data_IF_076684372521
#
_entry.id   IF_076684372521
#
_cell.length_a   1.000
_cell.length_b   1.000
_cell.length_c   1.000
_cell.angle_alpha   90.00
_cell.angle_beta   90.00
_cell.angle_gamma   90.00
#
_symmetry.space_group_name_H-M   'P 1'
#
loop_
_entity.id
_entity.type
_entity.pdbx_description
1 polymer ?
#
# COMPACT_ATOMS: atom_id res chain seq x y z
N UNK A 1 57.04 -34.21 48.23
CA UNK A 1 55.72 -34.81 47.60
C UNK A 1 54.06 -33.79 48.27
N UNK A 2 53.74 -33.41 49.69
CA UNK A 2 52.98 -32.79 50.23
C UNK A 2 52.51 -31.19 49.66
N UNK A 3 53.59 -30.56 49.29
CA UNK A 3 53.31 -29.41 48.76
C UNK A 3 53.20 -29.25 47.46
N UNK A 4 53.21 -30.17 46.76
CA UNK A 4 53.13 -29.93 44.92
C UNK A 4 51.55 -30.17 44.98
N UNK A 5 51.27 -31.18 45.91
CA UNK A 5 49.26 -31.49 45.59
C UNK A 5 48.69 -30.42 46.44
N UNK A 6 49.30 -29.45 47.59
CA UNK A 6 48.54 -28.45 48.01
C UNK A 6 48.82 -27.20 47.03
N UNK A 7 49.49 -26.96 46.31
CA UNK A 7 49.65 -25.88 45.29
C UNK A 7 48.54 -26.49 43.83
N UNK A 8 48.63 -27.17 43.10
CA UNK A 8 47.67 -28.23 42.58
C UNK A 8 46.21 -28.05 43.18
N UNK A 9 45.90 -28.16 43.59
CA UNK A 9 44.36 -28.04 44.78
C UNK A 9 44.00 -26.80 44.96
N UNK A 10 45.26 -25.83 45.16
CA UNK A 10 44.74 -23.99 45.63
C UNK A 10 44.91 -23.62 44.07
N UNK A 11 45.75 -23.95 42.97
CA UNK A 11 44.64 -23.79 41.54
C UNK A 11 43.59 -24.14 41.34
N UNK A 12 43.28 -25.54 41.43
CA UNK A 12 42.18 -26.25 40.61
C UNK A 12 40.83 -25.23 41.30
N UNK A 13 41.38 -24.65 42.97
CA UNK A 13 40.02 -23.95 43.41
C UNK A 13 39.99 -22.79 43.02
N UNK A 14 40.92 -21.80 42.57
CA UNK A 14 41.30 -20.75 42.19
C UNK A 14 40.63 -20.87 40.71
N UNK A 15 40.22 -21.87 39.80
CA UNK A 15 39.80 -21.79 38.27
C UNK A 15 38.69 -22.19 38.20
N UNK A 16 38.07 -22.74 39.49
CA UNK A 16 36.90 -22.74 39.94
C UNK A 16 35.86 -21.96 40.36
N UNK A 17 36.35 -21.37 41.50
CA UNK A 17 36.18 -20.37 41.88
C UNK A 17 35.58 -18.98 41.04
N UNK A 18 36.73 -18.84 40.39
CA UNK A 18 36.70 -17.87 38.75
C UNK A 18 35.72 -18.14 38.10
N UNK A 19 35.85 -19.37 37.67
CA UNK A 19 34.71 -20.23 36.25
C UNK A 19 33.10 -19.43 37.30
N UNK A 20 32.92 -19.82 38.27
CA UNK A 20 32.14 -19.82 38.99
C UNK A 20 31.55 -18.42 38.81
N UNK A 21 32.49 -17.55 39.82
CA UNK A 21 32.07 -16.59 39.49
C UNK A 21 31.70 -15.06 37.97
N UNK A 22 32.06 -15.66 37.32
CA UNK A 22 32.24 -15.53 35.79
C UNK A 22 30.76 -16.04 35.32
N UNK A 23 29.99 -17.64 35.83
CA UNK A 23 28.70 -17.68 35.71
C UNK A 23 27.70 -17.55 36.25
N UNK A 24 28.19 -16.81 37.34
CA UNK A 24 27.10 -15.96 38.78
C UNK A 24 27.08 -14.38 37.88
N UNK A 25 28.27 -13.56 37.24
CA UNK A 25 28.18 -12.48 36.52
C UNK A 25 27.48 -12.70 35.39
N UNK A 26 27.72 -13.62 33.97
CA UNK A 26 26.90 -13.83 33.17
C UNK A 26 25.31 -13.67 33.32
N UNK A 27 25.37 -14.66 34.05
CA UNK A 27 23.59 -14.99 34.75
C UNK A 27 23.05 -13.42 34.68
N UNK A 28 23.53 -12.86 36.11
CA UNK A 28 23.09 -11.77 36.70
C UNK A 28 23.23 -10.44 35.64
N UNK A 29 24.05 -10.53 34.62
CA UNK A 29 23.91 -9.51 34.01
C UNK A 29 22.73 -9.93 32.63
N UNK A 30 22.68 -11.14 32.01
CA UNK A 30 21.56 -11.58 31.64
C UNK A 30 20.36 -11.45 32.31
N UNK A 31 20.21 -11.19 33.19
CA UNK A 31 18.75 -11.21 34.04
C UNK A 31 18.41 -9.29 34.18
N UNK A 32 19.58 -9.02 34.37
CA UNK A 32 19.41 -7.07 34.73
C UNK A 32 18.80 -6.65 33.27
N UNK A 33 19.45 -7.91 31.66
CA UNK A 33 18.79 -7.42 30.15
C UNK A 33 17.45 -7.68 30.47
N UNK A 34 17.36 -8.99 30.87
CA UNK A 34 15.75 -9.40 30.32
C UNK A 34 14.51 -8.21 31.43
N UNK A 35 15.29 -7.93 32.64
CA UNK A 35 14.64 -6.80 33.25
C UNK A 35 14.28 -5.26 32.48
N UNK A 36 15.07 -5.00 31.62
CA UNK A 36 15.11 -3.78 31.06
C UNK A 36 14.24 -4.16 29.53
N UNK A 37 15.02 -4.68 28.73
CA UNK A 37 13.79 -5.19 27.93
C UNK A 37 12.35 -4.90 28.04
N UNK A 38 11.90 -6.08 29.22
CA UNK A 38 10.77 -5.93 29.78
C UNK A 38 9.87 -4.65 30.17
N UNK A 39 11.11 -3.61 30.43
CA UNK A 39 10.54 -2.54 30.61
C UNK A 39 10.34 -1.54 29.77
N UNK A 40 11.21 -1.88 28.59
CA UNK A 40 10.96 -1.66 27.14
C UNK A 40 9.59 -1.40 26.41
N UNK A 41 9.35 -2.92 26.32
CA UNK A 41 8.08 -3.95 25.45
C UNK A 41 6.92 -3.44 26.39
N UNK A 42 7.44 -3.42 28.14
CA UNK A 42 5.95 -2.86 28.74
C UNK A 42 5.75 -1.26 27.74
N UNK A 43 6.56 -0.58 28.17
CA UNK A 43 6.22 0.77 27.76
C UNK A 43 5.83 0.92 26.20
N UNK A 44 6.33 0.14 25.49
CA UNK A 44 5.91 0.24 23.86
C UNK A 44 4.28 -0.42 23.98
N UNK A 45 4.03 -1.54 24.32
CA UNK A 45 2.77 -2.15 24.66
C UNK A 45 1.92 -0.78 25.13
N UNK A 46 1.94 0.10 26.01
CA UNK A 46 1.39 1.08 26.82
C UNK A 46 0.97 2.09 25.74
N UNK A 47 2.08 2.70 24.73
CA UNK A 47 1.94 3.49 24.35
C UNK A 47 1.24 3.09 23.14
N UNK A 48 1.24 1.97 22.44
CA UNK A 48 0.56 1.53 21.05
C UNK A 48 -1.00 1.17 21.56
N UNK A 49 -1.49 1.25 23.26
CA UNK A 49 -2.95 0.75 23.45
C UNK A 49 -3.91 1.36 22.60
N UNK A 50 -4.65 0.87 22.20
CA UNK A 50 -6.13 1.46 21.63
C UNK A 50 -6.98 1.21 22.40
N UNK A 51 -7.53 1.38 23.31
CA UNK A 51 -8.58 0.86 24.28
C UNK A 51 -9.71 1.52 23.46
N UNK A 52 -10.97 1.20 23.52
CA UNK A 52 -12.45 1.68 22.80
C UNK A 52 -12.45 3.15 22.96
N UNK A 53 -12.34 4.05 24.34
CA UNK A 53 -12.47 5.55 24.07
C UNK A 53 -11.44 5.64 23.11
N UNK A 54 -10.39 5.71 23.24
CA UNK A 54 -9.26 6.20 21.93
C UNK A 54 -9.74 5.87 20.63
N UNK A 55 -10.29 4.70 20.21
CA UNK A 55 -10.59 4.20 19.00
C UNK A 55 -11.81 5.24 18.71
N UNK A 56 -12.70 5.02 19.72
CA UNK A 56 -14.09 6.45 19.57
C UNK A 56 -13.37 7.78 19.12
N UNK A 57 -12.75 8.23 19.70
CA UNK A 57 -12.32 9.19 19.57
C UNK A 57 -11.90 9.54 18.47
N UNK A 58 -10.70 8.62 17.74
CA UNK A 58 -10.13 8.67 16.29
C UNK A 58 -11.24 8.50 15.44
N UNK A 59 -12.17 7.62 15.75
CA UNK A 59 -13.52 7.55 14.81
C UNK A 59 -14.12 8.75 14.78
N UNK A 60 -14.11 9.80 15.91
CA UNK A 60 -15.04 11.06 15.67
C UNK A 60 -14.43 12.08 14.94
N UNK A 61 -13.03 11.84 15.20
CA UNK A 61 -12.21 12.80 14.81
C UNK A 61 -11.99 12.63 12.82
N UNK A 62 -11.83 11.33 12.80
CA UNK A 62 -12.02 11.15 11.14
C UNK A 62 -13.23 11.28 10.70
N UNK A 63 -13.98 11.45 11.44
CA UNK A 63 -15.99 11.78 10.56
C UNK A 63 -15.56 13.26 10.72
N UNK A 64 -15.06 14.16 11.69
CA UNK A 64 -15.17 15.47 11.14
C UNK A 64 -14.04 16.08 9.75
N UNK A 65 -13.16 15.62 9.93
CA UNK A 65 -12.22 15.23 8.68
C UNK A 65 -12.79 14.85 7.49
N UNK A 66 -13.37 14.50 7.62
CA UNK A 66 -14.36 13.67 6.17
C UNK A 66 -15.36 14.86 6.17
N UNK A 67 -15.80 15.56 6.89
CA UNK A 67 -16.95 16.77 6.77
C UNK A 67 -16.24 17.62 6.41
N UNK A 68 -14.62 18.05 6.76
CA UNK A 68 -13.87 19.19 6.28
C UNK A 68 -13.62 19.36 5.05
N UNK A 69 -12.99 18.09 4.41
CA UNK A 69 -12.31 17.61 3.64
C UNK A 69 -14.04 17.75 2.00
N UNK A 70 -14.78 17.21 2.57
CA UNK A 70 -16.19 17.56 1.36
C UNK A 70 -16.63 18.72 1.50
N UNK A 71 -17.00 19.73 2.43
CA UNK A 71 -17.04 21.06 2.83
C UNK A 71 -16.43 21.96 1.51
N UNK A 72 -14.86 21.78 1.59
CA UNK A 72 -14.00 22.22 0.64
C UNK A 72 -12.22 21.45 0.64
N UNK A 73 -12.10 21.83 -0.81
CA UNK A 73 -11.23 21.39 -1.45
C UNK A 73 -9.82 21.50 -0.44
N UNK A 74 -9.42 20.55 0.06
CA UNK A 74 -7.90 20.71 1.05
C UNK A 74 -8.37 21.28 1.84
N UNK A 75 -9.72 21.84 2.57
CA UNK A 75 -9.80 22.15 4.36
C UNK A 75 -10.06 20.68 4.79
N UNK A 76 -9.24 19.59 4.38
CA UNK A 76 -8.53 18.45 5.77
C UNK A 76 -7.43 17.35 5.19
N UNK A 77 -6.70 17.30 6.12
CA UNK A 77 -5.65 15.84 5.69
C UNK A 77 -6.31 14.58 4.76
N UNK A 78 -7.86 14.53 4.89
CA UNK A 78 -8.50 13.86 3.99
C UNK A 78 -8.79 14.34 3.00
N UNK A 79 -8.73 13.64 1.57
CA UNK A 79 -8.31 14.44 0.48
C UNK A 79 -10.12 14.15 -0.30
N UNK A 80 -11.02 13.68 0.18
CA UNK A 80 -12.33 12.81 -0.35
C UNK A 80 -12.68 13.54 -1.53
N UNK A 81 -11.81 13.01 -2.45
CA UNK A 81 -12.13 13.18 -4.18
C UNK A 81 -13.42 12.15 -4.52
N UNK A 82 -14.19 13.29 -5.36
CA UNK A 82 -15.04 12.35 -6.18
C UNK A 82 -14.46 11.58 -7.60
N UNK A 83 -15.01 10.51 -7.19
CA UNK A 83 -14.58 9.21 -8.03
C UNK A 83 -15.34 9.66 -9.66
N UNK A 84 -16.58 10.24 -9.68
CA UNK A 84 -17.11 10.22 -10.76
C UNK A 84 -17.70 8.99 -11.38
N UNK A 85 -18.17 8.25 -10.55
CA UNK A 85 -18.80 6.93 -10.70
C UNK A 85 -20.34 7.41 -10.45
N UNK A 86 -21.00 7.57 -11.05
CA UNK A 86 -22.73 7.57 -10.67
C UNK A 86 -23.38 6.37 -10.32
N UNK A 87 -22.62 5.08 -10.98
CA UNK A 87 -23.64 3.52 -10.52
C UNK A 87 -22.66 2.88 -10.41
N UNK A 88 -22.77 2.51 -9.38
CA UNK A 88 -21.93 0.26 -8.79
C UNK A 88 -22.71 -0.49 -9.68
N UNK A 89 -21.45 -1.03 -9.72
CA UNK A 89 -22.61 -2.29 -10.67
C UNK A 89 -23.15 -3.18 -9.56
N UNK A 90 -24.39 -4.08 -10.11
CA UNK A 90 -25.20 -4.40 -9.71
C UNK A 90 -25.83 -6.21 -9.72
N UNK A 91 -24.91 -6.50 -10.62
CA UNK A 91 -24.93 -7.68 -10.80
C UNK A 91 -25.70 -8.04 -12.11
N UNK A 92 -26.82 -6.89 -12.52
CA UNK A 92 -28.02 -7.02 -13.88
C UNK A 92 -26.75 -7.09 -14.68
N UNK A 93 -25.12 -6.86 -15.18
CA UNK A 93 -24.46 -6.47 -16.03
C UNK A 93 -24.15 -7.10 -17.27
N UNK A 94 -23.91 -7.92 -18.31
CA UNK A 94 -24.02 -9.18 -19.41
C UNK A 94 -22.94 -8.17 -20.39
N UNK A 95 -22.37 -9.30 -20.78
CA UNK A 95 -21.53 -8.89 -22.35
C UNK A 95 -19.51 -8.97 -21.03
N UNK A 96 -19.06 -9.02 -22.68
CA UNK A 96 -17.25 -8.87 -22.53
C UNK A 96 -17.03 -7.77 -21.98
N UNK A 97 -16.17 -7.53 -20.62
CA UNK A 97 -15.35 -6.63 -20.39
C UNK A 97 -13.95 -6.75 -20.43
N UNK A 98 -13.00 -5.98 -20.83
CA UNK A 98 -11.83 -5.78 -20.74
C UNK A 98 -11.25 -4.95 -18.85
N UNK A 99 -10.23 -5.16 -18.46
CA UNK A 99 -9.96 -4.64 -17.73
C UNK A 99 -8.09 -4.56 -17.46
N UNK A 100 -7.34 -3.14 -17.61
CA UNK A 100 -6.28 -3.25 -16.91
C UNK A 100 -5.87 -2.41 -16.02
N UNK A 101 -4.83 -3.28 -15.11
CA UNK A 101 -4.43 -2.93 -13.98
C UNK A 101 -3.27 -2.69 -13.27
N UNK A 102 -2.82 -1.26 -13.38
CA UNK A 102 -1.35 -0.69 -13.69
C UNK A 102 -1.27 0.04 -11.78
N UNK A 103 -1.08 -1.23 -10.89
CA UNK A 103 -0.75 -1.01 -9.26
C UNK A 103 0.73 -1.28 -9.21
N UNK A 104 1.69 -1.49 -9.78
CA UNK A 104 3.09 -1.72 -9.79
C UNK A 104 4.09 -2.11 -10.98
N UNK A 105 5.33 -2.73 -10.01
CA UNK A 105 5.82 -3.12 -11.13
C UNK A 105 6.06 -4.32 -12.40
N UNK A 106 4.43 -4.90 -11.90
CA UNK A 106 3.80 -5.48 -12.68
C UNK A 106 2.39 -5.09 -13.01
N UNK A 107 2.26 -5.52 -14.23
CA UNK A 107 0.63 -5.17 -14.48
C UNK A 107 -0.13 -6.53 -14.86
N UNK A 108 -1.37 -6.10 -14.76
CA UNK A 108 -2.69 -7.19 -15.50
C UNK A 108 -3.13 -6.89 -16.28
N UNK A 109 -3.61 -7.57 -16.71
CA UNK A 109 -4.54 -7.64 -18.23
C UNK A 109 -5.54 -8.43 -17.63
N UNK A 110 -6.72 -8.72 -17.79
CA UNK A 110 -8.29 -9.44 -17.73
C UNK A 110 -9.42 -8.98 -18.94
N UNK A 111 -9.80 -10.40 -18.86
CA UNK A 111 -11.54 -10.07 -19.66
C UNK A 111 -12.30 -11.43 -18.79
N UNK A 112 -13.51 -10.15 -18.76
CA UNK A 112 -14.38 -10.83 -17.74
C UNK A 112 -15.77 -10.89 -18.73
N UNK A 113 -16.51 -12.24 -18.99
CA UNK A 113 -18.00 -12.39 -19.48
C UNK A 113 -18.71 -12.30 -18.25
N UNK A 114 -19.92 -11.13 -18.77
CA UNK A 114 -20.88 -11.26 -17.71
C UNK A 114 -22.07 -11.77 -17.91
N UNK A 115 -22.79 -12.69 -17.22
CA UNK A 115 -23.82 -13.45 -17.49
C UNK A 115 -25.58 -12.69 -17.16
N UNK A 116 -25.33 -11.54 -16.26
CA UNK A 116 -26.57 -11.04 -16.28
C UNK A 116 -26.48 -11.67 -14.37
N UNK A 117 -28.03 -11.57 -14.03
CA UNK A 117 -27.92 -11.55 -12.28
C UNK A 117 -27.73 -13.03 -11.95
N UNK A 118 -28.35 -14.26 -12.63
CA UNK A 118 -28.20 -15.58 -12.75
C UNK A 118 -26.79 -15.99 -12.63
N UNK A 119 -26.07 -15.92 -13.71
CA UNK A 119 -25.35 -16.54 -14.02
C UNK A 119 -23.97 -15.87 -13.93
N UNK A 120 -23.86 -14.69 -13.78
CA UNK A 120 -22.65 -13.55 -12.63
C UNK A 120 -21.46 -13.72 -13.48
N UNK A 121 -20.26 -13.91 -12.96
CA UNK A 121 -19.52 -13.92 -14.22
C UNK A 121 -19.28 -15.29 -14.46
N UNK A 122 -19.85 -15.70 -15.63
CA UNK A 122 -19.14 -16.69 -16.73
C UNK A 122 -17.84 -17.27 -17.09
N UNK A 123 -17.37 -16.89 -16.75
CA UNK A 123 -15.48 -16.54 -17.27
C UNK A 123 -14.70 -15.52 -17.16
N UNK A 124 -13.54 -15.91 -16.64
CA UNK A 124 -12.49 -14.57 -15.90
C UNK A 124 -11.25 -15.26 -16.23
N UNK A 125 -10.27 -14.36 -17.90
CA UNK A 125 -9.00 -14.88 -17.68
C UNK A 125 -8.11 -13.40 -17.55
N UNK A 126 -7.09 -13.74 -17.42
CA UNK A 126 -5.77 -12.70 -17.12
C UNK A 126 -4.64 -13.09 -17.27
N UNK A 127 -3.81 -12.39 -17.35
CA UNK A 127 -2.36 -11.70 -17.66
C UNK A 127 -1.58 -11.38 -16.70
N UNK A 128 -0.70 -11.37 -16.29
CA UNK A 128 0.23 -10.82 -14.84
C UNK A 128 1.71 -10.66 -16.05
N UNK A 129 1.98 -9.52 -15.96
CA UNK A 129 3.21 -9.23 -16.98
C UNK A 129 3.93 -7.85 -16.31
N UNK A 130 5.11 -8.49 -16.22
CA UNK A 130 6.38 -7.65 -15.59
C UNK A 130 7.18 -6.59 -16.78
N UNK A 131 7.20 -5.20 -15.74
CA UNK A 131 7.10 -4.35 -16.81
C UNK A 131 9.07 -4.23 -16.63
N UNK A 132 9.33 -4.39 -17.92
CA UNK A 132 11.10 -4.55 -18.24
C UNK A 132 11.34 -3.26 -16.98
N UNK A 133 12.39 -3.38 -16.62
CA UNK A 133 13.23 -2.34 -15.26
C UNK A 133 13.51 -1.02 -16.31
N UNK A 134 13.92 -1.19 -17.57
CA UNK A 134 14.36 -0.25 -18.95
C UNK A 134 12.63 0.73 -19.16
N UNK A 135 11.93 0.49 -18.90
CA UNK A 135 10.66 1.47 -19.39
C UNK A 135 10.00 2.22 -17.94
N UNK A 136 9.91 1.58 -16.49
CA UNK A 136 9.98 2.09 -15.35
C UNK A 136 10.95 3.24 -15.35
N UNK A 137 11.98 3.26 -15.56
CA UNK A 137 12.85 4.85 -16.26
C UNK A 137 12.99 5.72 -17.20
N UNK A 138 12.41 5.04 -18.27
CA UNK A 138 11.88 5.25 -19.89
C UNK A 138 11.25 6.30 -19.89
N UNK A 139 10.44 6.70 -21.32
CA UNK A 139 9.17 7.59 -21.38
C UNK A 139 7.75 6.69 -21.06
N UNK A 140 7.06 8.03 -21.12
CA UNK A 140 5.12 7.85 -21.11
C UNK A 140 5.39 6.89 -22.29
N UNK A 141 5.48 7.67 -23.32
CA UNK A 141 4.99 6.62 -24.67
C UNK A 141 5.91 5.00 -25.23
N UNK A 142 7.13 5.12 -24.52
CA UNK A 142 7.29 3.61 -24.43
C UNK A 142 7.07 2.57 -23.51
N UNK A 143 6.23 2.99 -22.17
CA UNK A 143 5.64 2.17 -21.24
C UNK A 143 3.59 1.73 -22.12
N UNK A 144 3.33 2.78 -22.03
CA UNK A 144 2.06 2.74 -22.88
C UNK A 144 1.81 2.12 -24.17
N UNK A 145 2.76 2.14 -24.98
CA UNK A 145 3.39 1.33 -25.48
C UNK A 145 3.26 -0.07 -25.77
N UNK A 146 4.61 -0.53 -24.80
CA UNK A 146 4.70 -1.92 -24.09
C UNK A 146 3.23 -2.70 -24.03
N UNK A 147 2.26 -1.23 -22.91
CA UNK A 147 1.33 -2.21 -22.26
C UNK A 147 0.04 -2.77 -23.17
N UNK A 148 -0.30 -1.03 -24.05
CA UNK A 148 -1.16 -2.12 -25.24
C UNK A 148 -0.72 -2.66 -25.63
N UNK A 149 0.61 -3.07 -26.59
CA UNK A 149 1.19 -4.46 -27.47
C UNK A 149 0.95 -5.76 -26.27
N UNK A 150 0.64 -5.67 -25.23
CA UNK A 150 0.42 -6.68 -24.39
C UNK A 150 -1.08 -7.21 -24.32
N UNK A 151 -1.83 -5.79 -23.96
CA UNK A 151 -3.52 -5.90 -23.96
C UNK A 151 -3.94 -6.15 -25.46
N UNK A 152 -3.36 -6.25 -26.74
CA UNK A 152 -3.84 -6.06 -27.64
C UNK A 152 -3.31 -8.12 -28.31
N UNK A 153 -2.34 -8.84 -27.61
CA UNK A 153 -1.45 -9.68 -27.49
C UNK A 153 -2.39 -10.60 -26.76
N UNK A 154 -2.81 -10.07 -25.73
CA UNK A 154 -3.99 -10.74 -25.06
C UNK A 154 -5.51 -10.92 -25.31
N UNK A 155 -5.78 -9.74 -26.57
CA UNK A 155 -6.89 -9.62 -27.20
C UNK A 155 -7.00 -10.84 -28.51
N UNK A 156 -6.09 -10.62 -29.12
CA UNK A 156 -5.55 -11.68 -30.34
C UNK A 156 -5.99 -13.34 -29.66
N UNK A 157 -5.97 -13.90 -27.84
CA UNK A 157 -6.63 -14.92 -27.62
C UNK A 157 -7.84 -14.73 -27.21
N UNK A 158 -8.66 -14.22 -27.98
CA UNK A 158 -10.22 -14.36 -27.54
C UNK A 158 -10.96 -16.15 -28.66
N UNK A 159 -11.00 -16.71 -27.38
CA UNK A 159 -11.91 -18.11 -27.78
C UNK A 159 -13.14 -17.45 -28.42
N UNK A 160 -13.72 -18.66 -28.93
CA UNK A 160 -14.64 -18.59 -29.61
C UNK A 160 -16.44 -18.38 -29.09
N UNK A 161 -16.08 -18.60 -27.11
CA UNK A 161 -17.46 -17.82 -26.57
C UNK A 161 -17.50 -16.55 -26.14
N UNK A 162 -15.98 -15.74 -26.17
CA UNK A 162 -15.74 -14.27 -25.97
C UNK A 162 -16.28 -13.32 -27.99
N UNK A 163 -15.89 -13.99 -28.53
CA UNK A 163 -16.34 -12.97 -29.68
C UNK A 163 -17.79 -13.46 -30.03
N UNK A 164 -18.80 -13.98 -29.50
CA UNK A 164 -20.19 -14.33 -29.33
C UNK A 164 -20.74 -12.87 -28.47
N UNK A 165 -20.17 -12.30 -27.67
CA UNK A 165 -20.74 -11.12 -26.96
C UNK A 165 -21.24 -10.31 -27.30
N UNK A 166 -20.94 -9.22 -28.23
CA UNK A 166 -21.80 -8.27 -28.79
C UNK A 166 -22.00 -7.96 -30.19
N UNK A 167 -22.21 -8.66 -31.23
CA UNK A 167 -22.69 -8.46 -32.51
C UNK A 167 -23.24 -7.05 -32.68
N UNK A 168 -22.96 -5.83 -32.54
CA UNK A 168 -23.75 -4.30 -33.13
C UNK A 168 -22.23 -4.20 -34.50
N UNK A 169 -22.86 -4.74 -35.70
CA UNK A 169 -21.99 -3.98 -37.00
C UNK A 169 -20.74 -3.99 -37.00
N UNK A 170 -20.53 -4.91 -36.85
CA UNK A 170 -19.15 -5.57 -37.88
C UNK A 170 -17.72 -4.67 -37.29
N UNK A 171 -17.82 -3.43 -36.31
CA UNK A 171 -16.91 -2.72 -35.61
C UNK A 171 -17.01 -3.11 -34.27
N UNK A 172 -16.43 -4.20 -33.68
CA UNK A 172 -16.46 -4.42 -32.03
C UNK A 172 -15.68 -3.71 -31.02
N UNK A 173 -15.66 -2.14 -30.47
CA UNK A 173 -15.05 -1.95 -29.59
C UNK A 173 -15.30 -2.01 -28.49
N UNK A 174 -13.94 -2.53 -27.55
CA UNK A 174 -13.91 -3.51 -26.57
C UNK A 174 -13.67 -2.50 -25.42
N UNK A 175 -14.76 -2.09 -24.73
CA UNK A 175 -14.92 -1.35 -23.51
C UNK A 175 -13.73 -2.02 -22.09
N UNK A 176 -12.52 -1.31 -21.86
CA UNK A 176 -11.37 -1.18 -20.97
C UNK A 176 -11.59 -0.08 -20.15
N UNK A 177 -11.92 -1.45 -18.50
CA UNK A 177 -12.06 -0.61 -17.27
C UNK A 177 -10.50 -0.28 -16.64
N UNK A 178 -9.74 0.66 -16.55
CA UNK A 178 -8.06 1.44 -16.15
C UNK A 178 -8.26 1.27 -15.06
N UNK A 179 -7.47 0.83 -14.29
CA UNK A 179 -7.48 0.86 -12.46
C UNK A 179 -5.89 0.76 -12.50
N UNK A 180 -5.82 2.19 -11.56
CA UNK A 180 -4.38 3.01 -11.72
C UNK A 180 -4.30 2.94 -9.83
N UNK A 181 -2.80 2.94 -9.60
CA UNK A 181 -2.73 2.76 -7.93
C UNK A 181 -1.98 4.05 -8.03
N UNK A 182 -1.51 4.62 -8.57
CA UNK A 182 -0.50 5.79 -8.87
C UNK A 182 -1.49 7.24 -8.20
N UNK A 183 -0.88 8.37 -7.83
CA UNK A 183 -1.67 9.45 -6.84
C UNK A 183 -2.19 10.07 -8.72
N UNK A 184 -3.01 10.16 -9.03
CA UNK A 184 -4.24 10.80 -10.36
C UNK A 184 -4.86 11.61 -9.80
N UNK A 185 -5.16 12.99 -10.63
CA UNK A 185 -6.23 14.57 -10.09
C UNK A 185 -7.52 13.88 -10.84
N UNK A 186 -8.35 13.04 -10.86
CA UNK A 186 -9.24 12.65 -11.61
C UNK A 186 -10.67 13.98 -11.94
N UNK A 187 -10.64 13.93 -13.57
CA UNK A 187 -11.59 15.29 -13.88
C UNK A 187 -12.82 14.55 -14.58
N UNK A 188 -13.10 13.38 -14.77
CA UNK A 188 -13.99 12.68 -15.03
C UNK A 188 -13.98 11.01 -15.12
N UNK A 189 -15.52 10.47 -15.25
CA UNK A 189 -15.16 8.80 -15.04
C UNK A 189 -14.04 8.66 -16.27
N UNK A 190 -13.41 9.07 -16.97
CA UNK A 190 -12.24 8.70 -17.81
C UNK A 190 -11.47 9.38 -18.21
N UNK A 191 -11.09 10.55 -17.52
CA UNK A 191 -9.56 11.48 -17.71
C UNK A 191 -9.13 11.70 -16.00
N UNK A 192 -7.53 11.43 -16.01
CA UNK A 192 -6.68 11.77 -14.98
C UNK A 192 -5.61 11.98 -15.24
N UNK A 193 -5.40 13.39 -14.71
CA UNK A 193 -3.93 13.50 -14.87
C UNK A 193 -2.83 13.13 -13.60
N UNK A 194 -1.65 12.44 -13.69
CA UNK A 194 -1.07 11.87 -12.82
C UNK A 194 -0.05 13.10 -12.05
N UNK A 195 -0.08 13.09 -10.99
CA UNK A 195 0.33 13.82 -10.22
C UNK A 195 1.58 13.64 -10.45
N UNK A 196 2.25 12.12 -9.57
CA UNK A 196 3.19 11.34 -9.07
C UNK A 196 3.03 9.99 -9.72
N UNK A 197 4.62 10.13 -10.18
CA UNK A 197 4.74 7.96 -10.26
C UNK A 197 5.11 7.61 -8.81
N UNK A 198 4.80 7.01 -8.28
CA UNK A 198 5.13 5.75 -7.27
C UNK A 198 5.71 4.41 -7.32
N UNK A 199 6.19 3.52 -6.78
CA UNK A 199 6.70 2.28 -7.04
C UNK A 199 8.00 2.12 -7.80
N UNK A 200 8.85 3.24 -7.45
CA UNK A 200 9.89 3.47 -8.22
C UNK A 200 9.80 3.61 -10.01
N UNK A 201 8.74 3.91 -10.54
CA UNK A 201 8.55 4.45 -11.52
C UNK A 201 9.42 5.90 -11.83
N UNK A 202 10.11 6.22 -12.87
CA UNK A 202 10.68 7.46 -12.61
C UNK A 202 10.50 8.62 -14.33
N UNK A 203 9.49 8.27 -14.93
CA UNK A 203 8.87 8.56 -16.23
C UNK A 203 8.45 10.30 -16.38
N UNK A 204 9.57 11.31 -16.17
CA UNK A 204 9.39 12.60 -16.17
C UNK A 204 8.31 13.12 -16.66
N UNK A 205 7.69 13.01 -18.54
CA UNK A 205 7.18 12.93 -19.18
C UNK A 205 5.78 12.94 -19.02
N UNK A 206 5.93 11.81 -18.31
CA UNK A 206 4.27 11.40 -17.62
C UNK A 206 3.43 12.21 -16.96
N UNK A 207 4.13 12.94 -16.22
CA UNK A 207 3.74 13.56 -14.86
C UNK A 207 2.87 14.73 -15.51
N UNK A 208 1.76 14.87 -14.45
CA UNK A 208 0.80 16.43 -15.55
C UNK A 208 0.65 15.88 -16.61
N UNK A 209 0.59 15.19 -17.54
CA UNK A 209 -0.37 14.30 -18.43
C UNK A 209 -1.77 13.59 -17.98
N UNK A 210 -3.10 13.20 -19.06
CA UNK A 210 -3.74 12.72 -19.22
C UNK A 210 -2.99 11.00 -19.43
N UNK A 211 -3.31 10.11 -18.48
CA UNK A 211 -3.10 8.40 -18.16
C UNK A 211 -3.68 7.63 -19.28
N UNK A 212 -5.14 8.59 -19.41
CA UNK A 212 -6.09 7.78 -20.48
C UNK A 212 -6.12 7.88 -21.64
N UNK A 213 -5.88 9.47 -21.97
CA UNK A 213 -5.39 9.55 -23.07
C UNK A 213 -4.02 9.16 -23.88
N UNK A 214 -2.86 9.25 -22.91
CA UNK A 214 -1.83 8.42 -23.23
C UNK A 214 -1.99 6.58 -23.35
N UNK A 215 -2.82 6.07 -22.55
CA UNK A 215 -2.66 4.88 -22.88
C UNK A 215 -3.39 4.67 -23.90
N UNK A 216 -4.94 5.45 -24.80
CA UNK A 216 -6.01 5.62 -26.13
C UNK A 216 -5.16 6.04 -26.73
N UNK A 217 -4.32 6.60 -27.03
CA UNK A 217 -3.04 7.48 -27.77
C UNK A 217 -2.11 5.70 -28.09
N UNK A 218 -1.47 5.33 -27.22
CA UNK A 218 -0.82 3.73 -27.57
C UNK A 218 -1.45 2.43 -28.16
N UNK A 219 -2.69 2.76 -27.64
CA UNK A 219 -3.79 1.64 -28.35
C UNK A 219 -3.68 1.89 -29.63
N UNK A 220 -4.43 3.43 -29.59
CA UNK A 220 -4.56 3.73 -31.32
C UNK A 220 -3.69 3.39 -32.46
N UNK A 221 -2.47 3.47 -32.22
CA UNK A 221 -1.42 3.33 -32.66
C UNK A 221 -1.15 2.03 -33.03
N UNK A 222 -1.92 0.92 -31.78
CA UNK A 222 -1.70 -0.33 -32.56
C UNK A 222 -3.07 -0.92 -33.48
N UNK A 223 -2.61 -1.68 -34.89
CA UNK A 223 -3.65 -2.04 -35.49
C UNK A 223 -4.34 -2.85 -35.01
N UNK A 224 -5.78 -2.87 -35.88
CA UNK A 224 -6.53 -3.98 -35.73
C UNK A 224 -7.44 -4.71 -34.65
N UNK A 225 -7.86 -3.98 -33.73
CA UNK A 225 -8.58 -3.48 -32.17
C UNK A 225 -9.10 -2.11 -32.14
N UNK A 226 -10.20 -2.10 -32.07
CA UNK A 226 -10.96 -1.17 -31.66
C UNK A 226 -11.25 -0.96 -30.25
N UNK A 227 -10.37 -0.22 -28.80
CA UNK A 227 -10.99 -0.31 -27.78
C UNK A 227 -10.82 0.64 -26.81
N UNK A 228 -11.67 1.08 -26.18
CA UNK A 228 -11.88 2.41 -25.64
C UNK A 228 -11.69 2.37 -24.21
N UNK A 229 -10.93 3.13 -23.57
CA UNK A 229 -10.84 3.24 -21.83
C UNK A 229 -12.57 4.06 -21.81
N UNK A 230 -13.31 2.85 -20.96
CA UNK A 230 -14.33 3.48 -20.79
C UNK A 230 -14.73 3.86 -19.21
N UNK A 231 -13.38 3.46 -18.29
CA UNK A 231 -13.32 4.29 -17.42
C UNK A 231 -12.23 4.09 -16.90
N UNK A 232 -11.67 5.09 -15.55
CA UNK A 232 -10.50 5.32 -14.89
C UNK A 232 -10.90 5.23 -13.44
N UNK A 233 -10.44 3.98 -12.55
CA UNK A 233 -10.70 3.99 -11.53
C UNK A 233 -9.28 3.60 -10.57
N UNK A 234 -9.76 4.01 -9.39
CA UNK A 234 -8.72 3.43 -8.13
C UNK A 234 -8.58 1.97 -7.75
N UNK A 235 -7.69 1.71 -7.47
CA UNK A 235 -8.14 0.03 -6.54
C UNK A 235 -9.03 -0.41 -5.90
N UNK A 236 -8.67 0.59 -4.84
CA UNK A 236 -9.87 1.07 -3.79
C UNK A 236 -11.09 0.89 -4.48
N UNK A 237 -11.63 1.92 -5.52
CA UNK A 237 -13.08 2.14 -5.73
C UNK A 237 -13.47 0.86 -6.69
N UNK A 238 -11.97 -0.03 -7.26
CA UNK A 238 -12.29 -1.19 -7.99
C UNK A 238 -12.86 -2.11 -7.42
N UNK A 239 -12.29 -2.59 -5.90
CA UNK A 239 -12.68 -3.15 -4.53
C UNK A 239 -13.79 -3.20 -3.76
N UNK A 240 -14.14 -2.27 -3.88
CA UNK A 240 -15.75 -1.25 -3.67
C UNK A 240 -16.55 -2.00 -4.91
N UNK A 241 -16.31 -1.50 -6.21
CA UNK A 241 -17.17 -1.93 -7.48
C UNK A 241 -17.44 -3.99 -7.24
N UNK A 242 -16.58 -3.97 -7.24
CA UNK A 242 -16.26 -5.49 -7.26
C UNK A 242 -17.16 -5.88 -6.26
N UNK A 243 -17.47 -5.75 -5.28
CA UNK A 243 -17.99 -6.51 -4.03
C UNK A 243 -19.21 -6.20 -4.27
N UNK A 244 -19.72 -4.75 -5.06
CA UNK A 244 -21.21 -4.52 -4.81
C UNK A 244 -21.70 -5.10 -6.08
N UNK A 245 -21.03 -5.62 -7.13
CA UNK A 245 -21.34 -6.41 -8.36
C UNK A 245 -21.64 -7.85 -7.40
N UNK A 246 -21.44 -8.22 -6.45
CA UNK A 246 -22.01 -9.57 -5.60
C UNK A 246 -23.11 -9.58 -4.32
N UNK A 247 -22.65 -7.95 -3.69
CA UNK A 247 -23.97 -7.77 -2.99
C UNK A 247 -24.14 -6.27 -2.64
N UNK A 248 -25.35 -6.12 -3.11
CA UNK A 248 -25.91 -4.43 -2.95
C UNK A 248 -25.44 -3.35 -1.73
N UNK A 249 -25.20 -4.66 -0.49
CA UNK A 249 -25.02 -3.58 0.68
C UNK A 249 -23.82 -3.63 1.06
N UNK A 250 -23.10 -3.70 -0.15
CA UNK A 250 -21.46 -2.98 -0.11
C UNK A 250 -21.20 -1.87 -0.20
N UNK A 251 -21.52 -0.55 0.93
CA UNK A 251 -21.40 0.74 0.93
C UNK A 251 -19.88 1.27 0.98
N UNK A 252 -18.74 -0.25 1.45
CA UNK A 252 -17.58 0.58 1.56
C UNK A 252 -16.06 -0.17 1.06
N UNK A 253 -15.28 0.36 0.06
CA UNK A 253 -14.34 -0.85 -0.21
C UNK A 253 -12.91 0.06 0.88
N UNK A 254 -12.39 -1.14 1.07
CA UNK A 254 -11.04 -0.63 2.16
C UNK A 254 -9.46 -1.58 1.61
N UNK A 255 -8.67 -1.15 1.37
CA UNK A 255 -7.33 -1.60 1.01
C UNK A 255 -6.73 -1.19 2.11
N UNK A 256 -6.03 -2.92 2.76
CA UNK A 256 -5.24 -3.01 4.30
C UNK A 256 -3.97 -4.18 3.54
N UNK A 257 -2.84 -2.84 3.04
CA UNK A 257 -2.24 -4.14 2.43
C UNK A 257 -0.18 -3.53 2.72
N UNK A 258 -0.07 -3.35 1.51
CA UNK A 258 1.73 -2.46 1.46
C UNK A 258 0.97 -0.74 2.09
N UNK A 259 -0.27 -0.62 1.52
CA UNK A 259 -0.66 0.88 1.55
C UNK A 259 -1.98 0.88 2.59
N UNK A 260 -2.25 1.92 2.37
CA UNK A 260 -3.90 1.81 2.68
C UNK A 260 -4.28 2.72 2.68
N UNK A 261 -6.05 2.41 2.18
CA UNK A 261 -7.10 3.36 1.80
C UNK A 261 -8.19 2.69 1.69
N UNK A 262 -9.36 4.06 1.96
CA UNK A 262 -10.90 3.59 2.03
C UNK A 262 -11.92 4.11 0.64
N UNK A 263 -12.58 4.02 0.23
CA UNK A 263 -13.70 4.67 -0.33
C UNK A 263 -15.16 4.20 0.03
N UNK A 264 -16.01 5.25 -0.29
CA UNK A 264 -17.36 4.70 0.39
C UNK A 264 -18.52 5.47 -0.36
N UNK A 265 -19.80 4.50 -0.51
CA UNK A 265 -20.47 5.59 -1.20
C UNK A 265 -21.63 6.62 -0.10
N UNK A 266 -21.21 7.81 -0.51
CA UNK A 266 -21.71 8.91 0.23
C UNK A 266 -22.99 9.40 0.09
N UNK A 267 -24.10 9.90 1.14
CA UNK A 267 -25.56 9.69 0.97
C UNK A 267 -26.12 10.98 1.03
N UNK A 268 -24.78 12.09 1.48
CA UNK A 268 -25.13 13.43 1.98
C UNK A 268 -24.06 14.60 1.34
N UNK A 269 -23.55 14.26 -0.14
CA UNK A 269 -23.12 15.19 -0.29
C UNK A 269 -23.94 16.66 -0.87
N UNK A 270 -23.47 17.47 -0.92
CA UNK A 270 -23.66 18.67 -0.75
C UNK A 270 -24.10 18.74 -2.61
N UNK A 271 -25.17 19.10 -3.19
CA UNK A 271 -25.33 19.28 -4.88
C UNK A 271 -24.47 19.62 -5.45
N UNK A 272 -23.21 20.52 -5.14
CA UNK A 272 -22.29 21.37 -5.85
C UNK A 272 -20.75 20.83 -5.29
N UNK A 273 -20.06 19.75 -5.65
CA UNK A 273 -18.48 19.68 -5.15
C UNK A 273 -17.54 20.36 -5.53
N UNK A 274 -16.99 21.46 -5.20
CA UNK A 274 -15.97 22.30 -5.58
C UNK A 274 -15.08 21.14 -6.09
N UNK A 275 -13.54 20.75 -7.22
CA UNK A 275 -12.90 19.88 -7.45
C UNK A 275 -11.83 20.85 -6.99
N UNK A 276 -10.57 20.06 -6.71
CA UNK A 276 -9.10 20.56 -6.60
C UNK A 276 -9.04 21.61 -7.75
N UNK A 277 -9.48 21.39 -9.30
CA UNK A 277 -9.34 22.47 -9.64
C UNK A 277 -10.49 23.42 -10.43
N UNK A 278 -11.13 23.71 -9.15
CA UNK A 278 -12.34 24.99 -8.72
C UNK A 278 -13.78 24.43 -9.73
N UNK A 279 -13.52 23.58 -10.48
CA UNK A 279 -14.46 23.11 -11.20
C UNK A 279 -15.93 22.57 -10.34
N UNK A 280 -17.07 22.56 -10.27
CA UNK A 280 -18.20 22.47 -10.13
C UNK A 280 -18.63 21.11 -10.66
N UNK A 281 -18.86 20.18 -9.59
CA UNK A 281 -19.73 18.82 -10.16
C UNK A 281 -21.10 18.48 -9.66
N UNK A 282 -21.57 18.39 -10.94
CA UNK A 282 -22.61 18.55 -10.19
C UNK A 282 -23.59 17.17 -10.43
N UNK A 283 -23.77 16.78 -8.43
CA UNK A 283 -24.00 15.09 -8.83
C UNK A 283 -25.65 14.70 -8.86
N UNK A 284 -25.90 13.64 -10.00
CA UNK A 284 -27.71 14.08 -9.76
C UNK A 284 -28.11 13.08 -8.34
N UNK A 285 -29.12 13.20 -8.01
CA UNK A 285 -29.88 13.35 -6.89
C UNK A 285 -29.82 11.73 -6.51
N UNK A 286 -30.00 11.10 -8.34
CA UNK A 286 -30.12 9.43 -8.05
C UNK A 286 -28.61 8.50 -8.29
N UNK A 287 -27.45 9.20 -8.24
CA UNK A 287 -26.31 8.36 -8.22
C UNK A 287 -26.14 8.04 -6.63
N UNK A 288 -25.72 7.07 -6.51
CA UNK A 288 -24.66 6.55 -5.68
C UNK A 288 -23.12 6.89 -5.56
N UNK A 289 -22.98 8.50 -5.09
CA UNK A 289 -21.46 8.83 -5.13
C UNK A 289 -20.52 8.15 -4.44
N UNK A 290 -18.96 7.81 -5.79
CA UNK A 290 -18.21 7.24 -4.63
C UNK A 290 -17.45 8.18 -3.84
N UNK A 291 -17.10 8.38 -3.10
CA UNK A 291 -15.13 9.53 -2.65
C UNK A 291 -14.69 8.40 -2.28
N UNK A 292 -13.55 8.53 -2.55
CA UNK A 292 -12.07 8.16 -2.25
C UNK A 292 -11.42 8.99 -1.46
N UNK A 293 -11.18 8.64 0.09
CA UNK A 293 -11.02 9.15 0.91
C UNK A 293 -9.34 9.74 0.80
N UNK A 294 -8.49 9.03 0.59
CA UNK A 294 -6.75 8.92 0.38
C UNK A 294 -6.63 9.05 2.00
N UNK A 295 -7.30 8.16 3.01
CA UNK A 295 -6.74 8.01 3.85
C UNK A 295 -5.81 8.19 4.78
N UNK A 296 -4.68 7.62 3.72
CA UNK A 296 -3.57 7.61 4.22
C UNK A 296 -2.72 8.62 5.25
N UNK A 297 -2.95 9.63 3.95
CA UNK A 297 -2.84 11.03 5.08
C UNK A 297 -3.38 11.83 6.35
N UNK A 298 -3.87 11.12 6.96
CA UNK A 298 -4.91 11.48 8.07
C UNK A 298 -3.27 11.44 8.98
N UNK A 299 -3.59 12.26 10.39
CA UNK A 299 -2.24 12.21 10.77
C UNK A 299 -2.77 13.86 11.86
N UNK A 300 -3.83 13.21 12.96
CA UNK A 300 -4.04 13.16 14.37
C UNK A 300 -3.08 13.49 15.55
N UNK A 301 -3.15 14.33 16.28
CA UNK A 301 -2.61 13.57 17.86
C UNK A 301 -3.67 13.09 18.54
N UNK A 302 -5.17 12.60 18.20
CA UNK A 302 -5.67 11.27 18.59
C UNK A 302 -5.47 10.02 18.28
N UNK A 303 -3.80 10.03 17.39
CA UNK A 303 -3.58 8.76 17.06
C UNK A 303 -2.33 8.40 17.80
N UNK A 304 -2.61 7.27 19.02
CA UNK A 304 -1.80 6.81 19.33
C UNK A 304 -0.20 6.50 19.21
N UNK A 305 0.46 7.75 18.72
CA UNK A 305 1.68 7.52 18.02
C UNK A 305 2.91 7.21 19.31
N UNK A 306 3.72 6.29 18.56
CA UNK A 306 5.14 6.48 19.76
C UNK A 306 6.71 7.00 18.71
N UNK A 307 6.76 7.26 19.60
CA UNK A 307 8.82 7.68 19.10
C UNK A 307 8.82 7.06 18.09
N UNK A 308 8.23 5.59 17.65
CA UNK A 308 9.00 5.11 16.70
C UNK A 308 8.48 5.43 15.31
N UNK A 309 6.86 5.82 15.64
CA UNK A 309 6.22 6.01 14.84
C UNK A 309 6.31 7.67 14.06
N UNK A 310 7.18 8.80 15.05
CA UNK A 310 7.72 9.84 14.82
C UNK A 310 9.27 9.86 14.12
N UNK A 311 9.97 8.68 14.51
CA UNK A 311 10.76 8.35 13.90
C UNK A 311 10.84 7.78 12.31
N UNK A 312 10.28 7.08 12.14
CA UNK A 312 9.58 6.44 11.00
C UNK A 312 9.60 7.52 9.63
N UNK A 313 8.74 8.64 10.11
CA UNK A 313 8.13 9.51 9.51
C UNK A 313 9.16 10.56 9.86
N UNK A 314 9.91 11.16 10.18
CA UNK A 314 11.05 12.05 9.90
C UNK A 314 12.01 11.33 9.25
N UNK A 315 12.51 9.74 9.44
CA UNK A 315 13.36 8.92 8.51
C UNK A 315 12.97 8.67 6.90
N UNK A 316 11.58 9.09 6.76
CA UNK A 316 10.68 8.62 5.85
C UNK A 316 11.18 9.83 4.09
N UNK A 317 11.10 9.49 3.15
CA UNK A 317 10.67 10.30 1.63
C UNK A 317 9.56 11.11 2.39
N UNK A 318 8.75 11.22 2.51
CA UNK A 318 7.75 12.13 2.88
C UNK A 318 7.31 12.61 4.50
N UNK A 319 8.38 12.97 4.90
CA UNK A 319 8.04 13.64 6.65
C UNK A 319 7.01 14.15 6.56
N UNK A 320 6.41 14.33 7.61
CA UNK A 320 5.09 14.93 8.09
C UNK A 320 3.76 14.42 7.01
N UNK A 321 3.77 13.13 6.04
CA UNK A 321 3.15 12.97 5.19
C UNK A 321 2.64 12.13 5.27
N UNK A 322 1.30 10.95 5.02
CA UNK A 322 0.60 9.59 4.21
C UNK A 322 0.91 9.00 6.16
N UNK A 323 0.63 9.83 7.11
CA UNK A 323 1.22 9.33 8.88
C UNK A 323 0.44 8.16 9.21
N UNK A 324 -0.99 7.93 8.72
CA UNK A 324 -2.11 6.97 9.24
C UNK A 324 -1.67 5.86 8.42
N UNK A 325 -0.50 5.79 6.96
CA UNK A 325 -0.54 4.32 6.20
C UNK A 325 1.08 4.58 7.11
N UNK A 326 1.62 5.10 7.17
CA UNK A 326 2.89 4.69 8.01
C UNK A 326 2.71 3.72 9.33
N UNK A 327 1.43 4.08 10.19
CA UNK A 327 1.08 3.37 11.48
C UNK A 327 0.29 2.09 10.90
N UNK A 328 -0.27 2.06 9.91
CA UNK A 328 -1.21 0.56 9.80
C UNK A 328 -0.59 0.04 8.47
N UNK A 329 0.18 0.37 7.27
CA UNK A 329 0.62 -0.14 6.30
C UNK A 329 1.30 -0.95 6.71
N UNK A 330 1.07 -2.11 5.99
CA UNK A 330 2.16 -3.46 6.15
C UNK A 330 3.90 -2.96 5.60
N UNK A 331 4.00 -2.08 4.80
CA UNK A 331 5.29 -1.91 4.57
C UNK A 331 6.29 -1.33 6.12
N UNK A 332 5.19 -0.29 6.38
CA UNK A 332 5.93 0.01 7.98
C UNK A 332 5.79 -0.74 9.39
N UNK A 333 5.01 -1.84 9.25
CA UNK A 333 4.73 -3.00 10.54
C UNK A 333 5.70 -3.71 10.36
N UNK A 334 6.35 -3.85 9.75
CA UNK A 334 7.63 -4.36 9.92
C UNK A 334 9.48 -3.78 9.95
N UNK A 335 9.11 -2.38 9.40
CA UNK A 335 9.89 -1.51 10.12
C UNK A 335 9.86 -1.12 11.51
N UNK A 336 8.49 -1.26 12.22
CA UNK A 336 8.37 -0.90 13.28
C UNK A 336 9.16 -1.66 14.49
N UNK A 337 8.80 -3.13 13.80
CA UNK A 337 9.86 -4.21 14.43
C UNK A 337 10.98 -4.42 14.59
N UNK A 338 11.50 -4.04 13.28
CA UNK A 338 12.80 -3.93 13.36
C UNK A 338 13.17 -2.49 14.12
N UNK A 339 13.26 -1.59 14.67
CA UNK A 339 13.40 -0.42 14.91
C UNK A 339 13.65 -0.89 16.33
N UNK A 340 12.27 -1.65 17.08
CA UNK A 340 12.13 -2.03 18.62
C UNK A 340 13.36 -2.99 18.95
N UNK A 341 13.54 -3.91 17.88
CA UNK A 341 14.90 -4.89 17.77
C UNK A 341 16.17 -4.13 17.98
N UNK A 342 16.19 -3.39 17.28
CA UNK A 342 17.50 -2.51 17.24
C UNK A 342 17.72 -2.19 18.36
N UNK A 343 16.95 -1.15 18.81
CA UNK A 343 16.95 -0.66 20.13
C UNK A 343 17.35 -1.69 21.33
N UNK A 344 16.49 -2.55 21.15
CA UNK A 344 17.03 -3.54 22.60
C UNK A 344 18.47 -4.31 22.28
N UNK A 345 18.94 -4.36 21.08
CA UNK A 345 19.89 -4.84 20.62
C UNK A 345 21.12 -3.49 21.08
N UNK A 346 21.12 -2.12 20.90
CA UNK A 346 21.56 -1.16 21.45
C UNK A 346 21.55 -0.70 22.59
N UNK A 347 20.57 -0.90 23.84
CA UNK A 347 20.77 -0.90 24.78
C UNK A 347 21.55 -2.21 25.71
N UNK A 348 21.34 -3.32 24.93
CA UNK A 348 22.24 -4.03 25.42
C UNK A 348 24.11 -3.99 25.22
N UNK A 349 24.24 -3.11 24.09
CA UNK A 349 25.33 -3.10 23.74
C UNK A 349 25.86 -1.56 24.70
N UNK A 350 25.20 -0.82 25.05
CA UNK A 350 25.62 0.58 25.97
C UNK A 350 26.28 0.16 27.19
N UNK A 351 24.93 -0.85 27.67
CA UNK A 351 25.61 -1.51 29.42
C UNK A 351 26.92 -2.70 29.48
N UNK A 352 27.02 -2.97 28.34
CA UNK A 352 28.45 -3.73 28.27
C UNK A 352 29.58 -2.79 28.05
N UNK A 353 29.78 -1.69 26.89
CA UNK A 353 30.87 -0.68 27.00
C UNK A 353 31.11 -0.04 28.71
N UNK A 354 29.56 0.76 29.43
CA UNK A 354 30.07 1.02 31.17
C UNK A 354 30.46 0.14 31.86
N UNK A 355 30.36 -1.34 31.71
CA UNK A 355 30.84 -2.17 32.76
C UNK A 355 33.17 -2.35 32.38
N UNK A 356 33.23 -1.39 31.83
CA UNK A 356 34.97 -0.94 31.44
C UNK A 356 35.53 -2.37 30.75
N UNK A 357 35.37 -2.30 29.41
CA UNK A 357 36.36 -3.26 28.43
C UNK A 357 37.15 -2.36 27.51
N UNK A 358 38.34 -1.70 28.19
CA UNK A 358 38.81 -0.68 27.15
C UNK A 358 39.22 -2.33 26.32
N UNK A 359 39.13 -2.62 25.24
CA UNK A 359 39.53 -3.61 24.13
C UNK A 359 39.21 -2.78 22.56
N UNK A 360 40.01 -2.10 22.19
CA UNK A 360 39.88 -1.77 20.78
C UNK A 360 40.39 -3.17 20.06
N UNK A 361 38.66 -3.45 19.29
CA UNK A 361 38.33 -4.34 18.41
C UNK A 361 37.00 -3.87 17.28
N UNK A 362 37.44 -3.30 16.31
CA UNK A 362 36.62 -3.16 15.11
C UNK A 362 35.75 -4.54 15.58
N UNK A 363 34.74 -4.34 15.65
CA UNK A 363 34.04 -5.35 15.13
C UNK A 363 32.74 -5.08 13.99
N UNK A 364 32.93 -5.12 13.43
CA UNK A 364 32.19 -4.99 11.94
C UNK A 364 30.85 -5.58 12.34
N UNK A 365 29.89 -4.57 12.65
CA UNK A 365 27.81 -4.88 12.88
C UNK A 365 27.63 -5.46 11.10
N UNK A 366 27.96 -6.64 10.65
CA UNK A 366 27.78 -7.31 9.75
C UNK A 366 26.22 -7.66 9.51
N UNK A 367 25.43 -7.49 9.97
CA UNK A 367 24.12 -7.65 10.01
C UNK A 367 23.13 -5.84 9.16
N UNK A 368 24.17 -5.09 9.19
CA UNK A 368 23.69 -4.21 8.20
C UNK A 368 24.08 -3.84 6.89
N UNK A 369 24.46 -4.78 6.13
CA UNK A 369 24.69 -4.80 4.74
C UNK A 369 24.18 -5.85 3.54
N UNK A 370 23.91 -7.05 4.35
CA UNK A 370 23.29 -7.93 3.48
C UNK A 370 22.02 -8.55 3.00
N UNK A 371 21.19 -7.19 3.08
CA UNK A 371 19.88 -7.54 3.04
C UNK A 371 19.06 -6.02 2.04
N UNK A 372 20.07 -5.11 1.89
CA UNK A 372 19.82 -4.84 0.60
C UNK A 372 19.76 -5.36 -0.60
N UNK A 373 19.78 -6.78 -0.65
CA UNK A 373 19.78 -7.73 -2.16
C UNK A 373 18.59 -8.38 -1.95
N UNK A 374 17.42 -9.00 -1.38
CA UNK A 374 16.75 -10.01 -1.07
C UNK A 374 15.49 -9.85 -1.80
N UNK A 375 14.84 -8.34 -2.55
CA UNK A 375 13.50 -8.06 -2.32
C UNK A 375 13.18 -8.47 -4.11
N UNK A 376 13.87 -10.18 -4.16
CA UNK A 376 13.06 -10.85 -5.59
C UNK A 376 12.82 -11.75 -5.13
N UNK A 377 11.51 -12.00 -4.88
CA UNK A 377 11.18 -13.65 -4.42
C UNK A 377 10.49 -13.88 -2.90
N UNK A 378 9.42 -13.33 -3.10
CA UNK A 378 8.42 -14.19 -1.75
C UNK A 378 7.01 -14.03 -2.45
N UNK A 379 6.77 -14.77 -3.72
CA UNK A 379 5.64 -15.58 -4.04
C UNK A 379 4.95 -16.52 -2.67
N UNK A 380 4.02 -15.88 -2.19
CA UNK A 380 3.37 -16.70 -1.29
C UNK A 380 2.11 -16.39 -0.57
N UNK A 381 0.85 -16.08 -1.04
CA UNK A 381 -0.05 -16.58 -0.47
C UNK A 381 -1.19 -16.03 -1.19
#
# INVERSE_FOLDING_TARGET
MTQMLLSTAVACATVAAVAAAVMVWQKFHKHSHCDQALVLLYEFRHACATPLYVLRHISEHVALEMQAGLNQPGGSQLMMLPTFIEKLPNGCEKGLFYALDLSGTNFRVLRCLLGGPNARVIKQEYEVVAIPRALLLGTSEELFDFIAQRLISFIKLEGPEFQRGHNWNGHQIRELGLTISFPICQTSHNTGILIKWTEGFKIADGVGKDVVAMLQSAMDRQKGFQIRVAVLINDTVGTMAGGHYWNDDVMVGVILGTNTNACYVECNLPEDIQTKSGKMVNIPFYTLPVIYMEWGRFWSSHLPRTYIDEQLDNESVNPGDRGFEKMTGAMYLDQTDRVVRAEDCAQRLRHSDHAGCSASSSIHCGYLEENRAGWLGCDRC
#
